data_IF_987900229226
#
_entry.id   IF_987900229226
#
_cell.length_a   1.000
_cell.length_b   1.000
_cell.length_c   1.000
_cell.angle_alpha   90.00
_cell.angle_beta   90.00
_cell.angle_gamma   90.00
#
_symmetry.space_group_name_H-M   'P 1'
#
loop_
_entity.id
_entity.type
_entity.pdbx_description
1 polymer ?
#
# COMPACT_ATOMS: atom_id res chain seq x y z
N UNK A 1 -4.95 12.24 13.01
CA UNK A 1 -5.57 12.98 11.82
C UNK A 1 -5.51 11.87 11.11
N UNK A 2 -7.08 11.95 10.28
CA UNK A 2 -7.08 10.33 9.46
C UNK A 2 -5.94 10.50 7.91
N UNK A 3 -5.58 9.50 7.75
CA UNK A 3 -4.69 9.45 6.44
C UNK A 3 -5.62 9.72 4.80
N UNK A 4 -5.26 10.25 4.12
CA UNK A 4 -5.56 10.70 2.91
C UNK A 4 -5.81 9.26 2.39
N UNK A 5 -7.17 8.50 2.14
CA UNK A 5 -6.88 7.15 1.37
C UNK A 5 -7.04 7.40 -0.55
N UNK A 6 -6.31 6.56 -0.85
CA UNK A 6 -5.92 7.25 -2.69
C UNK A 6 -6.31 5.55 -3.12
N UNK A 7 -7.26 4.98 -4.17
CA UNK A 7 -7.05 3.78 -4.67
C UNK A 7 -6.69 4.37 -6.77
N UNK A 8 -5.56 3.11 -6.59
CA UNK A 8 -5.12 3.03 -7.82
C UNK A 8 -5.78 2.12 -8.83
N UNK A 9 -5.97 1.95 -9.67
CA UNK A 9 -6.58 0.86 -10.40
C UNK A 9 -6.00 0.75 -11.88
N UNK A 10 -5.88 -0.49 -12.58
CA UNK A 10 -5.82 -0.05 -14.20
C UNK A 10 -5.29 -1.37 -14.39
N UNK A 11 -5.70 -1.87 -15.61
CA UNK A 11 -4.88 -3.20 -16.36
C UNK A 11 -3.66 -3.80 -15.68
N UNK A 12 -3.38 -4.99 -15.74
CA UNK A 12 -2.01 -5.63 -16.23
C UNK A 12 -1.49 -4.35 -17.18
N UNK A 13 -0.39 -4.11 -17.33
CA UNK A 13 0.53 -4.05 -18.04
C UNK A 13 0.15 -2.21 -18.58
N UNK A 14 -0.48 -1.25 -17.59
CA UNK A 14 -1.36 0.21 -18.40
C UNK A 14 -0.32 0.93 -17.39
N UNK A 15 0.65 0.71 -16.28
CA UNK A 15 1.69 1.37 -15.81
C UNK A 15 1.22 2.24 -14.59
N UNK A 16 0.37 1.28 -14.15
CA UNK A 16 -0.03 1.31 -12.15
C UNK A 16 1.36 1.85 -11.64
N UNK A 17 2.41 0.69 -11.52
CA UNK A 17 3.51 0.90 -10.79
C UNK A 17 4.25 2.23 -10.83
N UNK A 18 4.38 2.54 -12.09
CA UNK A 18 5.16 3.97 -12.96
C UNK A 18 4.54 5.34 -12.42
N UNK A 19 3.16 5.05 -12.82
CA UNK A 19 2.09 5.87 -11.69
C UNK A 19 2.45 6.16 -10.41
N UNK A 20 1.98 5.10 -9.58
CA UNK A 20 2.56 5.02 -8.56
C UNK A 20 3.66 5.55 -7.48
N UNK A 21 4.47 5.07 -7.91
CA UNK A 21 6.00 5.29 -7.78
C UNK A 21 6.34 6.93 -7.92
N UNK A 22 5.78 7.30 -9.26
CA UNK A 22 5.99 9.27 -9.06
C UNK A 22 5.23 9.45 -8.51
N UNK A 23 4.29 9.29 -8.12
CA UNK A 23 3.32 9.73 -6.82
C UNK A 23 3.64 9.78 -5.62
N UNK A 24 4.35 9.17 -5.34
CA UNK A 24 4.95 8.73 -4.00
C UNK A 24 6.10 9.01 -3.93
N UNK A 25 7.20 9.85 -5.12
CA UNK A 25 7.97 10.52 -5.00
C UNK A 25 7.72 11.64 -4.77
N UNK A 26 7.07 12.22 -5.51
CA UNK A 26 6.10 14.09 -5.19
C UNK A 26 5.82 14.16 -3.74
N UNK A 27 5.03 13.28 -3.71
CA UNK A 27 4.27 13.42 -2.39
C UNK A 27 5.71 13.79 -0.88
N UNK A 28 6.30 12.51 -0.81
CA UNK A 28 7.55 12.33 -0.43
C UNK A 28 8.81 14.11 -0.02
N UNK A 29 9.01 14.20 -1.46
CA UNK A 29 9.49 15.56 -1.09
C UNK A 29 8.60 16.58 -0.69
N UNK A 30 7.27 16.35 -0.54
CA UNK A 30 6.33 16.94 0.34
C UNK A 30 6.37 17.04 1.81
N UNK A 31 7.10 16.25 2.13
CA UNK A 31 7.57 15.63 3.83
C UNK A 31 6.33 14.80 4.56
N UNK A 32 5.83 13.94 3.18
CA UNK A 32 4.67 13.44 3.88
C UNK A 32 5.22 11.84 3.97
N UNK A 33 4.27 11.35 4.83
CA UNK A 33 4.76 9.81 4.81
C UNK A 33 3.51 8.92 4.14
N UNK A 34 4.20 8.12 3.59
CA UNK A 34 3.55 7.18 2.55
C UNK A 34 3.51 5.71 3.00
N UNK A 35 2.36 5.68 2.61
CA UNK A 35 1.90 3.71 2.58
C UNK A 35 1.23 3.38 1.38
N UNK A 36 1.41 2.17 1.35
CA UNK A 36 0.56 1.37 -0.04
C UNK A 36 0.47 0.21 0.58
N UNK A 37 -1.13 -0.55 -0.16
CA UNK A 37 -1.30 -1.49 0.31
C UNK A 37 -1.71 -2.22 -0.99
N UNK A 38 -1.15 -3.45 -1.47
CA UNK A 38 -1.56 -4.29 -2.53
C UNK A 38 -2.17 -5.66 -2.04
N UNK A 39 -3.50 -6.14 -2.33
CA UNK A 39 -3.81 -7.01 -2.89
C UNK A 39 -3.24 -8.16 -3.64
N UNK A 40 -3.05 -9.17 -2.90
CA UNK A 40 -2.69 -10.27 -3.84
C UNK A 40 -3.80 -11.03 -4.21
N UNK A 41 -3.63 -11.21 -5.43
CA UNK A 41 -5.10 -12.35 -5.69
C UNK A 41 -4.53 -13.90 -5.53
N UNK A 42 -4.07 -14.13 -4.90
CA UNK A 42 -3.84 -15.29 -4.22
C UNK A 42 -3.69 -15.90 -3.23
N UNK A 43 -4.80 -16.54 -2.71
CA UNK A 43 -4.84 -16.86 -1.53
C UNK A 43 -4.01 -17.33 -0.67
N UNK A 44 -3.10 -18.21 -1.46
CA UNK A 44 -1.68 -19.68 -0.78
C UNK A 44 -0.06 -18.94 -0.77
N UNK A 45 -0.52 -17.28 -1.26
CA UNK A 45 1.10 -16.84 -1.79
C UNK A 45 1.82 -16.92 -0.70
N UNK A 46 3.16 -17.73 -0.69
CA UNK A 46 4.45 -17.24 -0.33
C UNK A 46 5.27 -16.75 -0.34
N UNK A 47 5.50 -15.64 0.51
CA UNK A 47 6.40 -14.45 0.86
C UNK A 47 7.47 -15.02 1.59
N UNK A 48 7.94 -15.48 2.09
CA UNK A 48 8.92 -16.32 2.80
C UNK A 48 9.82 -17.58 2.59
N UNK A 49 10.96 -17.85 2.31
CA UNK A 49 12.09 -18.85 1.35
C UNK A 49 11.43 -20.29 2.13
N UNK A 50 11.24 -20.99 1.58
CA UNK A 50 10.85 -22.42 2.35
C UNK A 50 12.67 -22.97 2.49
N UNK A 51 12.77 -23.60 3.69
CA UNK A 51 14.32 -23.34 4.43
C UNK A 51 14.67 -22.73 5.51
N UNK A 52 14.72 -21.75 5.34
CA UNK A 52 14.40 -20.63 6.01
C UNK A 52 13.87 -20.68 7.55
N UNK A 53 14.72 -20.31 8.50
CA UNK A 53 14.02 -20.76 10.03
C UNK A 53 13.13 -19.88 10.56
N UNK A 54 12.72 -18.77 9.36
CA UNK A 54 11.12 -18.09 9.42
C UNK A 54 10.39 -19.12 9.21
N UNK A 55 10.32 -18.82 7.74
CA UNK A 55 9.77 -20.14 7.62
C UNK A 55 9.33 -21.79 8.32
N UNK A 56 10.62 -22.49 8.47
CA UNK A 56 10.12 -23.23 9.45
C UNK A 56 9.42 -23.04 11.17
N UNK A 57 9.66 -21.97 11.63
CA UNK A 57 8.96 -21.58 12.55
C UNK A 57 6.99 -21.61 12.41
N UNK A 58 6.93 -20.62 11.45
CA UNK A 58 5.68 -20.27 11.30
C UNK A 58 5.09 -21.80 10.68
N UNK A 59 5.74 -22.93 10.00
CA UNK A 59 5.43 -23.91 9.79
C UNK A 59 5.05 -24.89 10.85
N UNK A 60 5.66 -24.98 11.89
CA UNK A 60 5.56 -25.09 13.30
C UNK A 60 4.26 -24.56 14.02
N UNK A 61 3.63 -23.55 13.61
CA UNK A 61 2.78 -23.21 14.17
C UNK A 61 2.77 -21.80 15.14
N UNK A 62 4.14 -21.18 14.64
CA UNK A 62 4.26 -19.77 14.70
C UNK A 62 3.47 -18.94 14.01
N UNK A 63 2.54 -18.26 14.87
CA UNK A 63 1.38 -17.41 13.43
C UNK A 63 2.21 -16.33 13.10
N UNK A 64 2.83 -15.61 13.56
CA UNK A 64 3.60 -14.09 13.59
C UNK A 64 5.05 -14.35 13.78
N UNK A 65 5.92 -14.39 12.39
CA UNK A 65 7.25 -14.43 12.92
C UNK A 65 7.76 -12.88 12.03
N UNK A 66 8.60 -12.08 13.34
CA UNK A 66 8.97 -10.56 13.40
C UNK A 66 10.71 -10.29 12.73
N UNK A 67 11.26 -10.27 11.80
CA UNK A 67 12.30 -9.82 11.60
C UNK A 67 12.93 -8.47 12.04
N UNK A 68 13.25 -8.28 12.79
CA UNK A 68 13.90 -7.08 13.39
C UNK A 68 15.17 -6.70 13.43
N UNK A 69 15.34 -5.59 12.39
CA UNK A 69 16.83 -4.91 12.35
C UNK A 69 17.13 -3.66 12.93
N UNK A 70 17.95 -2.18 12.43
CA UNK A 70 18.20 -1.59 13.20
C UNK A 70 17.08 -0.41 12.58
N UNK A 71 16.59 -0.73 11.42
CA UNK A 71 16.26 0.63 10.78
C UNK A 71 15.19 0.02 9.96
N UNK A 72 14.36 -1.37 10.29
CA UNK A 72 13.89 -1.91 8.89
C UNK A 72 13.52 -3.36 9.95
N UNK A 73 11.79 -3.51 9.31
CA UNK A 73 11.39 -5.02 9.76
C UNK A 73 10.52 -5.25 8.96
N UNK A 74 10.64 -6.39 9.41
CA UNK A 74 9.52 -7.46 8.52
C UNK A 74 8.66 -8.56 9.08
N UNK A 75 7.53 -8.52 8.98
CA UNK A 75 6.06 -9.47 9.66
C UNK A 75 5.92 -10.10 8.45
N UNK A 76 5.79 -11.76 8.79
CA UNK A 76 5.06 -12.58 8.42
C UNK A 76 3.96 -13.35 9.03
N UNK A 77 2.75 -13.08 9.11
CA UNK A 77 1.59 -13.54 9.83
C UNK A 77 0.93 -14.21 9.09
N UNK A 78 0.32 -15.56 9.62
CA UNK A 78 -0.75 -16.10 9.16
C UNK A 78 -2.15 -15.63 9.54
N UNK A 79 -3.27 -15.48 8.93
CA UNK A 79 -4.71 -14.91 9.36
C UNK A 79 -5.11 -15.97 9.85
N UNK A 80 -5.80 -16.26 10.58
CA UNK A 80 -7.05 -17.13 10.96
C UNK A 80 -8.10 -17.20 10.54
N UNK A 81 -8.32 -15.94 9.48
CA UNK A 81 -9.48 -15.56 8.74
C UNK A 81 -9.10 -15.00 7.98
N UNK A 82 -9.77 -14.78 6.49
CA UNK A 82 -9.86 -13.49 5.57
C UNK A 82 -9.70 -12.28 6.56
N UNK A 83 -9.51 -11.29 5.98
CA UNK A 83 -8.96 -10.15 6.64
C UNK A 83 -8.99 -9.04 5.36
N UNK A 84 -9.95 -7.96 5.22
CA UNK A 84 -10.45 -6.70 4.76
C UNK A 84 -8.73 -6.10 4.62
N UNK A 85 -9.06 -4.92 3.83
CA UNK A 85 -7.95 -3.78 3.73
C UNK A 85 -8.37 -2.92 5.25
N UNK A 86 -9.62 -3.10 5.02
CA UNK A 86 -9.77 -1.74 6.41
C UNK A 86 -9.28 -2.33 8.02
N UNK A 87 -9.38 -3.57 8.38
CA UNK A 87 -8.90 -3.87 9.19
C UNK A 87 -7.15 -3.80 8.97
N UNK A 88 -6.45 -3.28 7.91
CA UNK A 88 -5.29 -3.69 8.48
C UNK A 88 -4.75 -2.27 7.98
N UNK A 89 -5.21 -1.47 8.33
CA UNK A 89 -4.95 0.17 8.44
C UNK A 89 -4.38 0.26 9.28
N UNK A 90 -4.30 -0.54 10.53
CA UNK A 90 -3.28 -0.38 12.17
C UNK A 90 -2.16 -0.34 11.71
N UNK A 91 -1.59 -0.77 10.64
CA UNK A 91 -0.49 -1.00 10.32
C UNK A 91 0.29 0.08 9.58
N UNK A 92 -0.75 1.32 9.21
CA UNK A 92 -0.27 2.73 8.65
C UNK A 92 0.11 3.84 9.80
N UNK A 93 -0.87 3.66 11.19
CA UNK A 93 -1.16 4.94 12.20
C UNK A 93 0.21 5.55 11.61
N UNK A 94 -0.20 7.15 11.79
CA UNK A 94 0.41 8.10 11.79
C UNK A 94 0.83 8.41 10.18
N UNK A 95 0.29 7.97 8.92
CA UNK A 95 0.76 8.05 7.98
C UNK A 95 -0.24 9.22 7.52
N UNK A 96 0.33 9.80 6.12
CA UNK A 96 -0.62 11.14 5.66
C UNK A 96 -1.20 10.95 4.97
N UNK A 97 -0.64 9.72 3.75
CA UNK A 97 -1.38 9.36 2.19
C UNK A 97 -1.24 7.62 2.33
N UNK A 98 -2.26 6.95 2.22
CA UNK A 98 -2.09 5.60 2.01
C UNK A 98 -2.52 5.00 0.54
N UNK A 99 -1.87 4.75 -0.40
CA UNK A 99 -2.66 3.88 -1.54
C UNK A 99 -3.04 2.88 -1.99
N UNK A 100 -3.79 2.38 -2.47
CA UNK A 100 -5.08 0.88 -2.11
C UNK A 100 -4.51 0.86 -3.59
N UNK A 101 -3.02 0.26 -3.79
CA UNK A 101 -3.45 -0.57 -5.17
C UNK A 101 -3.72 -1.46 -5.53
N UNK A 102 -4.70 -1.49 -6.65
CA UNK A 102 -6.31 -2.56 -7.15
C UNK A 102 -7.05 -3.00 -6.51
N UNK A 103 -7.41 -2.14 -5.65
CA UNK A 103 -8.51 -2.56 -4.78
C UNK A 103 -9.49 -1.26 -5.32
N UNK A 104 -10.71 -1.34 -6.05
CA UNK A 104 -11.94 -0.88 -6.47
C UNK A 104 -12.88 -0.96 -5.32
N UNK A 105 -12.74 0.71 -4.96
CA UNK A 105 -13.76 0.84 -3.45
C UNK A 105 -14.64 2.16 -3.97
N UNK A 106 -15.55 1.96 -3.47
CA UNK A 106 -16.78 3.09 -3.39
C UNK A 106 -16.08 4.22 -2.39
N UNK A 107 -16.45 5.43 -2.70
CA UNK A 107 -16.86 6.58 -1.73
C UNK A 107 -14.73 6.69 -1.52
N UNK A 108 -13.93 6.08 -2.28
CA UNK A 108 -12.44 6.50 -2.29
C UNK A 108 -12.21 6.99 -3.61
N UNK A 109 -11.66 8.07 -3.40
CA UNK A 109 -11.15 8.86 -4.96
C UNK A 109 -10.08 7.60 -5.42
N UNK A 110 -10.49 7.42 -6.71
CA UNK A 110 -9.51 6.68 -7.50
C UNK A 110 -8.99 7.14 -8.58
N UNK A 111 -8.10 6.59 -8.74
CA UNK A 111 -6.85 7.06 -9.91
C UNK A 111 -7.01 5.72 -11.39
N UNK A 112 -7.78 6.26 -12.28
CA UNK A 112 -7.55 5.28 -13.04
C UNK A 112 -6.26 5.46 -14.43
N UNK A 113 -5.84 4.16 -13.81
CA UNK A 113 -4.14 4.42 -14.89
C UNK A 113 -4.73 3.78 -16.01
N UNK A 114 -4.51 4.20 -17.49
CA UNK A 114 -4.53 4.09 -18.90
C UNK A 114 -3.02 3.98 -19.45
N UNK A 115 -2.55 3.32 -20.62
CA UNK A 115 -1.77 3.53 -20.89
C UNK A 115 -1.66 4.65 -21.90
N UNK A 116 -0.36 5.16 -22.05
CA UNK A 116 -0.23 6.42 -22.04
C UNK A 116 -0.27 7.79 -21.79
N UNK A 117 -0.67 7.28 -20.28
CA UNK A 117 -1.02 8.69 -18.97
C UNK A 117 0.44 9.06 -18.66
N UNK A 118 0.29 10.37 -18.75
CA UNK A 118 1.44 11.67 -19.15
C UNK A 118 1.59 11.97 -17.73
N UNK A 119 2.65 12.27 -17.63
CA UNK A 119 3.49 12.80 -16.08
C UNK A 119 2.02 14.62 -15.74
N UNK A 120 2.01 15.29 -16.63
CA UNK A 120 0.63 16.38 -16.45
C UNK A 120 -0.20 15.83 -15.61
N UNK A 121 -0.98 14.38 -15.88
CA UNK A 121 -1.96 14.18 -15.65
C UNK A 121 -1.66 13.78 -13.95
N UNK A 122 -0.53 13.26 -13.58
CA UNK A 122 0.34 12.92 -12.27
C UNK A 122 0.35 14.60 -11.76
N UNK A 123 0.68 15.58 -12.07
CA UNK A 123 0.98 16.95 -11.03
C UNK A 123 -0.34 16.64 -11.06
N UNK A 124 -1.84 17.05 -11.36
CA UNK A 124 -2.94 17.36 -11.17
C UNK A 124 -3.04 16.71 -9.83
N UNK A 125 -2.82 15.24 -9.73
CA UNK A 125 -2.99 14.88 -8.38
C UNK A 125 -2.62 14.92 -7.11
N UNK A 126 -1.48 15.25 -7.22
CA UNK A 126 -0.40 16.47 -6.19
C UNK A 126 -1.56 17.36 -5.03
N UNK A 127 -2.05 18.35 -5.91
CA UNK A 127 -2.62 19.48 -5.50
C UNK A 127 -4.21 18.53 -4.43
N UNK A 128 -4.67 18.24 -5.63
CA UNK A 128 -6.06 17.38 -5.17
C UNK A 128 -5.61 16.45 -3.63
N UNK A 129 -4.42 15.80 -3.42
CA UNK A 129 -4.35 15.02 -2.22
C UNK A 129 -3.78 15.66 -1.20
N UNK A 130 -3.14 16.83 -1.02
CA UNK A 130 -2.59 18.40 -0.73
C UNK A 130 -4.26 18.76 -0.26
N UNK A 131 -4.83 19.40 -0.58
CA UNK A 131 -6.29 19.87 -0.56
C UNK A 131 -6.56 18.69 0.67
N UNK A 132 -7.03 17.47 0.31
CA UNK A 132 -7.86 16.35 1.19
C UNK A 132 -7.17 16.62 2.46
N UNK A 133 -5.89 16.47 2.84
CA UNK A 133 -4.63 16.80 3.70
C UNK A 133 -4.97 18.02 4.59
N UNK A 134 -5.02 19.00 3.71
CA UNK A 134 -4.95 20.69 3.98
C UNK A 134 -7.21 20.63 5.06
N UNK A 135 -7.97 20.10 4.45
CA UNK A 135 -9.31 19.89 5.02
C UNK A 135 -9.30 19.12 6.16
N UNK A 136 -8.33 18.03 6.49
CA UNK A 136 -8.21 17.30 7.89
C UNK A 136 -7.85 18.15 9.08
N UNK A 137 -7.02 18.85 8.56
CA UNK A 137 -6.34 20.01 9.65
C UNK A 137 -7.79 21.08 10.24
#
# INVERSE_FOLDING_TARGET
MKPVLMSVVGRKGAGKSEVLEALIALLKEKGLRIGVMKPLAREDFEIDQPGKDTYRYRMQGAETVMLLGRKRRAIFSDLPSESDWEENLKYFEGFDVIFLEGYFLKNIPTIEVFPGMNSVLLEEWVPFILGHFKEQI
#
